data_IF_974168044665
#
_entry.id   IF_974168044665
#
_cell.length_a   1.000
_cell.length_b   1.000
_cell.length_c   1.000
_cell.angle_alpha   90.00
_cell.angle_beta   90.00
_cell.angle_gamma   90.00
#
_symmetry.space_group_name_H-M   'P 1'
#
loop_
_entity.id
_entity.type
_entity.pdbx_description
1 polymer ?
#
# COMPACT_ATOMS: atom_id res chain seq x y z
N UNK A 1 -4.20 11.74 -23.75
CA UNK A 1 -4.85 12.46 -22.26
C UNK A 1 -5.24 11.10 -21.85
N UNK A 2 -4.89 11.27 -20.34
CA UNK A 2 -5.64 9.86 -19.72
C UNK A 2 -6.18 10.81 -18.62
N UNK A 3 -7.35 10.27 -17.95
CA UNK A 3 -7.89 9.88 -16.64
C UNK A 3 -7.44 9.06 -15.27
N UNK A 4 -6.94 9.90 -14.41
CA UNK A 4 -6.75 9.11 -13.21
C UNK A 4 -6.92 9.54 -12.02
N UNK A 5 -6.64 8.65 -11.19
CA UNK A 5 -6.66 9.56 -9.58
C UNK A 5 -5.78 8.80 -9.05
N UNK A 6 -4.99 9.50 -7.65
CA UNK A 6 -4.63 9.24 -7.09
C UNK A 6 -5.01 9.30 -5.41
N UNK A 7 -5.19 8.33 -4.87
CA UNK A 7 -5.40 8.30 -3.78
C UNK A 7 -4.55 7.61 -2.34
N UNK A 8 -4.88 7.78 -0.73
CA UNK A 8 -4.05 8.00 0.12
C UNK A 8 -5.15 7.30 1.33
N UNK A 9 -5.02 6.94 2.63
CA UNK A 9 -5.78 6.67 3.51
C UNK A 9 -6.23 8.21 4.17
N UNK A 10 -6.23 9.08 4.31
CA UNK A 10 -6.79 10.59 4.33
C UNK A 10 -6.62 11.67 3.33
N UNK A 11 -7.60 12.36 3.70
CA UNK A 11 -7.50 14.05 2.77
C UNK A 11 -6.03 14.22 2.80
N UNK A 12 -5.73 14.69 4.23
CA UNK A 12 -4.63 15.31 4.50
C UNK A 12 -3.46 14.91 4.12
N UNK A 13 -3.56 12.98 4.14
CA UNK A 13 -2.22 12.20 3.85
C UNK A 13 -1.97 12.21 2.06
N UNK A 14 -3.10 12.05 1.65
CA UNK A 14 -3.00 12.30 0.19
C UNK A 14 -2.72 13.50 -0.22
N UNK A 15 -3.28 14.67 0.67
CA UNK A 15 -2.64 16.12 0.35
C UNK A 15 -0.84 16.03 0.21
N UNK A 16 -0.47 15.66 1.43
CA UNK A 16 1.34 15.73 2.17
C UNK A 16 1.89 14.83 1.27
N UNK A 17 1.79 13.31 0.97
CA UNK A 17 2.08 12.16 0.48
C UNK A 17 1.95 12.71 -1.18
N UNK A 18 0.74 12.40 -1.77
CA UNK A 18 0.54 12.09 -3.45
C UNK A 18 0.84 13.54 -3.89
N UNK A 19 -0.26 14.41 -3.09
CA UNK A 19 0.05 15.55 -4.24
C UNK A 19 1.34 16.16 -3.81
N UNK A 20 1.69 16.11 -2.93
CA UNK A 20 3.56 16.70 -2.63
C UNK A 20 4.29 15.99 -3.67
N UNK A 21 4.04 14.89 -3.79
CA UNK A 21 5.09 13.79 -4.85
C UNK A 21 4.84 14.46 -5.90
N UNK A 22 3.82 14.64 -6.33
CA UNK A 22 3.17 14.41 -7.93
C UNK A 22 3.41 16.33 -8.57
N UNK A 23 3.47 17.35 -7.85
CA UNK A 23 3.09 18.47 -7.70
C UNK A 23 4.35 19.37 -7.06
N UNK A 24 4.91 18.96 -6.04
CA UNK A 24 5.35 19.69 -5.10
C UNK A 24 4.53 20.20 -3.45
N UNK A 25 5.39 20.81 -2.64
CA UNK A 25 5.04 21.25 -1.61
C UNK A 25 3.51 21.88 -1.41
N UNK A 26 2.43 21.15 -1.32
CA UNK A 26 1.18 21.79 -0.83
C UNK A 26 1.07 23.55 -0.50
N UNK A 27 1.92 23.76 0.58
CA UNK A 27 1.68 25.35 1.18
C UNK A 27 2.73 25.87 0.70
N UNK A 28 3.46 25.37 -0.18
CA UNK A 28 4.57 26.57 -0.85
C UNK A 28 4.05 26.52 -2.56
N UNK A 29 3.60 27.37 -2.79
CA UNK A 29 3.13 27.78 -3.92
C UNK A 29 4.61 28.32 -5.67
N UNK A 30 5.99 28.47 -4.66
CA UNK A 30 6.58 28.99 -5.25
C UNK A 30 7.87 27.73 -6.11
N UNK A 31 7.48 26.29 -5.28
CA UNK A 31 8.17 25.10 -6.04
C UNK A 31 6.93 24.24 -6.53
N UNK A 32 5.36 24.98 -7.00
CA UNK A 32 5.17 23.57 -7.68
C UNK A 32 5.46 23.47 -8.79
N UNK A 33 5.34 22.32 -9.16
CA UNK A 33 5.91 21.62 -10.32
C UNK A 33 7.31 21.37 -10.38
N UNK A 34 7.79 21.23 -8.83
CA UNK A 34 9.47 20.46 -8.61
C UNK A 34 8.62 18.83 -8.03
N UNK A 35 7.80 18.23 -8.05
CA UNK A 35 7.04 17.07 -8.10
C UNK A 35 7.69 16.75 -9.31
N UNK A 36 6.69 15.41 -9.59
CA UNK A 36 7.13 14.67 -10.58
C UNK A 36 6.02 15.37 -11.95
N UNK A 37 4.90 16.41 -11.68
CA UNK A 37 4.64 16.60 -12.76
C UNK A 37 5.21 18.38 -13.10
N UNK A 38 5.77 18.21 -14.31
CA UNK A 38 6.69 19.95 -14.00
C UNK A 38 5.62 20.83 -14.63
N UNK A 39 6.25 22.40 -13.68
CA UNK A 39 4.98 23.55 -13.90
C UNK A 39 4.23 23.64 -14.95
N UNK A 40 5.22 23.42 -15.85
CA UNK A 40 4.71 23.52 -17.55
C UNK A 40 3.40 23.19 -18.15
N UNK A 41 3.13 21.93 -17.34
CA UNK A 41 2.43 20.80 -17.52
C UNK A 41 0.87 20.89 -16.30
N UNK A 42 1.29 21.62 -15.48
CA UNK A 42 -0.13 21.82 -14.80
C UNK A 42 -1.19 22.78 -15.12
N UNK A 43 -1.89 22.40 -15.26
CA UNK A 43 -3.14 23.37 -15.31
C UNK A 43 -3.91 23.73 -14.25
N UNK A 44 -5.20 23.94 -14.97
CA UNK A 44 -5.81 24.64 -13.71
C UNK A 44 -6.55 23.56 -12.94
N UNK A 45 -6.50 23.74 -11.55
CA UNK A 45 -6.75 22.99 -9.87
C UNK A 45 -8.09 23.13 -9.44
N UNK A 46 -9.19 22.49 -9.22
CA UNK A 46 -9.81 22.37 -8.27
C UNK A 46 -9.64 22.08 -6.87
N UNK A 47 -10.14 23.03 -6.12
CA UNK A 47 -9.72 22.64 -4.43
C UNK A 47 -10.54 21.87 -3.86
N UNK A 48 -9.69 20.88 -2.47
CA UNK A 48 -10.88 20.17 -1.98
C UNK A 48 -11.65 20.96 -1.07
N UNK A 49 -13.05 20.85 -1.35
CA UNK A 49 -13.49 21.78 0.21
C UNK A 49 -13.09 21.38 1.91
N UNK A 50 -12.81 21.98 2.74
CA UNK A 50 -12.48 21.25 4.24
C UNK A 50 -11.07 21.72 4.01
N UNK A 51 -10.60 21.09 2.77
CA UNK A 51 -8.99 20.95 3.72
C UNK A 51 -7.96 21.46 2.92
N UNK A 52 -7.50 22.69 4.04
CA UNK A 52 -6.36 23.64 3.27
C UNK A 52 -5.70 23.21 2.14
N UNK A 53 -5.20 23.73 0.93
CA UNK A 53 -4.10 23.48 0.27
C UNK A 53 -4.10 22.12 -0.57
N UNK A 54 -4.93 21.55 -0.56
CA UNK A 54 -5.71 20.29 -1.30
C UNK A 54 -6.16 20.67 -2.50
N UNK A 55 -5.80 19.74 -3.69
CA UNK A 55 -6.78 19.58 -4.36
C UNK A 55 -7.75 18.39 -4.78
N UNK A 56 -8.77 18.82 -5.29
CA UNK A 56 -9.85 17.57 -5.94
C UNK A 56 -9.30 16.81 -7.01
N UNK A 57 -9.00 17.82 -7.81
CA UNK A 57 -8.36 17.42 -9.27
C UNK A 57 -7.78 18.54 -10.04
N UNK A 58 -6.84 17.84 -10.79
CA UNK A 58 -5.89 19.18 -11.54
C UNK A 58 -6.03 18.86 -13.54
N UNK A 59 -5.63 19.57 -13.85
CA UNK A 59 -5.61 19.28 -15.61
C UNK A 59 -4.07 19.50 -15.49
N UNK A 60 -3.27 18.30 -16.36
CA UNK A 60 -2.21 18.14 -16.93
C UNK A 60 -2.31 17.85 -18.08
N UNK A 61 -1.95 19.23 -18.90
CA UNK A 61 -1.38 19.26 -20.45
C UNK A 61 -0.15 18.44 -20.87
N UNK A 62 -0.98 17.22 -21.68
CA UNK A 62 -0.29 16.39 -21.98
C UNK A 62 0.89 16.70 -23.09
N UNK A 63 1.40 15.97 -23.71
CA UNK A 63 2.57 15.93 -24.82
C UNK A 63 1.89 15.92 -26.14
N UNK A 64 0.78 15.08 -26.45
CA UNK A 64 0.11 15.31 -27.45
C UNK A 64 -0.79 16.39 -27.57
N UNK A 65 -0.86 17.53 -27.30
CA UNK A 65 -1.39 18.85 -27.23
C UNK A 65 -3.01 18.68 -26.29
N UNK A 66 -3.27 17.25 -25.75
CA UNK A 66 -4.74 17.17 -25.22
C UNK A 66 -4.80 17.45 -23.49
N UNK A 67 -5.14 17.43 -23.25
CA UNK A 67 -5.91 17.44 -21.70
C UNK A 67 -5.95 16.41 -20.64
N UNK A 68 -4.74 15.88 -19.99
CA UNK A 68 -5.24 14.85 -18.66
C UNK A 68 -6.02 15.56 -17.57
N UNK A 69 -6.96 14.82 -16.68
CA UNK A 69 -7.66 14.98 -15.72
C UNK A 69 -6.79 13.90 -14.41
N UNK A 70 -6.07 14.26 -13.47
CA UNK A 70 -6.02 13.79 -12.25
C UNK A 70 -6.64 14.44 -10.89
N UNK A 71 -7.45 13.56 -10.72
CA UNK A 71 -8.13 13.39 -9.21
C UNK A 71 -7.12 12.96 -8.25
N UNK A 72 -7.50 13.40 -7.01
CA UNK A 72 -7.40 13.06 -5.85
C UNK A 72 -8.67 12.84 -4.56
N UNK A 73 -8.14 11.37 -4.12
CA UNK A 73 -8.98 10.84 -3.22
C UNK A 73 -8.73 10.15 -2.78
N UNK A 74 -9.51 10.08 -1.42
CA UNK A 74 -8.74 8.89 0.07
C UNK A 74 -9.92 7.78 0.95
N UNK A 75 -9.58 7.06 1.02
CA UNK A 75 -9.85 5.84 1.28
C UNK A 75 -11.71 6.17 2.79
N UNK A 76 -10.98 7.13 3.77
CA UNK A 76 -12.08 7.69 4.52
C UNK A 76 -13.02 8.30 3.65
N UNK A 77 -13.66 8.56 2.66
CA UNK A 77 -14.10 9.18 1.86
C UNK A 77 -15.23 8.01 1.89
N UNK A 78 -15.04 6.69 1.46
CA UNK A 78 -16.10 5.52 1.47
C UNK A 78 -16.05 4.93 0.20
N UNK A 79 -16.54 4.06 -0.35
CA UNK A 79 -16.26 3.66 -1.64
C UNK A 79 -16.88 3.81 -2.25
N UNK A 80 -18.23 4.63 -1.63
CA UNK A 80 -19.32 5.50 -2.93
C UNK A 80 -18.39 6.84 -3.62
N UNK A 81 -17.66 7.17 -2.98
CA UNK A 81 -16.73 8.12 -3.94
C UNK A 81 -15.47 7.83 -4.57
N UNK A 82 -15.99 6.47 -4.79
CA UNK A 82 -14.60 5.74 -5.69
C UNK A 82 -15.53 5.05 -7.13
N UNK A 83 -16.74 5.38 -7.06
CA UNK A 83 -18.17 5.10 -7.81
C UNK A 83 -17.92 5.70 -9.10
N UNK A 84 -18.70 5.65 -10.36
CA UNK A 84 -18.89 6.59 -11.61
C UNK A 84 -18.28 7.08 -12.88
N UNK A 85 -16.95 6.81 -12.32
CA UNK A 85 -15.84 6.94 -13.65
C UNK A 85 -15.25 6.14 -14.15
N UNK A 86 -14.63 6.02 -15.53
CA UNK A 86 -13.87 4.92 -16.37
C UNK A 86 -12.86 5.61 -16.45
N UNK A 87 -11.43 5.04 -15.89
CA UNK A 87 -9.98 5.39 -15.95
C UNK A 87 -9.06 4.82 -16.29
N UNK A 88 -8.09 5.83 -16.50
CA UNK A 88 -6.85 4.83 -17.44
C UNK A 88 -6.12 4.08 -15.90
N UNK A 89 -5.58 5.21 -15.43
CA UNK A 89 -5.14 4.61 -14.36
C UNK A 89 -5.23 5.28 -12.42
N UNK A 90 -5.28 4.04 -11.63
CA UNK A 90 -5.27 4.71 -10.20
C UNK A 90 -4.17 4.10 -9.85
N UNK A 91 -3.68 4.82 -8.62
CA UNK A 91 -2.61 5.24 -7.93
C UNK A 91 -3.07 4.73 -6.72
N UNK A 92 -3.00 4.02 -5.88
CA UNK A 92 -3.56 3.33 -4.62
C UNK A 92 -2.19 3.61 -3.92
N UNK A 93 -1.82 4.98 -2.81
CA UNK A 93 -1.16 5.03 -1.80
C UNK A 93 -1.71 4.31 -0.33
N UNK A 94 -0.43 3.74 0.51
CA UNK A 94 -0.63 2.60 1.57
C UNK A 94 -1.82 1.67 1.33
N UNK A 95 -1.75 0.74 1.62
CA UNK A 95 -2.99 -0.48 1.46
C UNK A 95 -4.16 -0.14 1.90
N UNK A 96 -5.11 -0.22 0.60
CA UNK A 96 -6.55 0.15 0.68
C UNK A 96 -6.99 -0.57 0.90
N UNK A 97 -8.59 0.02 1.78
CA UNK A 97 -9.74 -1.05 2.00
C UNK A 97 -10.04 -2.12 0.68
N UNK A 98 -10.53 -3.61 1.02
CA UNK A 98 -10.57 -3.96 0.07
C UNK A 98 -11.66 -3.81 -0.93
N UNK A 99 -13.01 -3.11 -0.64
CA UNK A 99 -13.57 -2.87 -1.25
C UNK A 99 -13.05 -0.99 -2.19
N UNK A 100 -12.68 -0.95 -1.90
CA UNK A 100 -11.64 0.28 -2.71
C UNK A 100 -10.62 -0.34 -3.52
N UNK A 101 -9.48 -0.97 -2.90
CA UNK A 101 -9.52 -2.11 -4.37
C UNK A 101 -10.08 -2.61 -5.41
N UNK A 102 -11.60 -2.93 -5.27
CA UNK A 102 -12.31 -3.85 -5.53
C UNK A 102 -12.70 -2.75 -6.79
N UNK A 103 -13.35 -1.41 -5.96
CA UNK A 103 -13.71 -0.33 -6.88
C UNK A 103 -13.03 0.25 -8.09
N UNK A 104 -11.39 0.30 -7.61
CA UNK A 104 -10.47 0.96 -8.08
C UNK A 104 -9.99 -0.54 -9.72
N UNK A 105 -10.49 -1.31 -9.08
CA UNK A 105 -10.18 -2.45 -11.12
C UNK A 105 -11.36 -2.25 -11.37
N UNK A 106 -12.49 -2.06 -10.65
CA UNK A 106 -13.64 -2.25 -11.64
C UNK A 106 -13.62 -0.62 -13.11
N UNK A 107 -12.88 0.41 -11.98
CA UNK A 107 -13.20 1.25 -12.48
C UNK A 107 -11.95 1.54 -13.79
N UNK A 108 -10.77 0.71 -13.78
CA UNK A 108 -10.06 0.43 -14.52
C UNK A 108 -10.53 -0.80 -15.91
N UNK A 109 -11.28 -1.47 -15.89
CA UNK A 109 -11.88 -2.28 -16.29
C UNK A 109 -12.06 -2.48 -18.34
N UNK A 110 -12.93 -1.00 -18.09
CA UNK A 110 -13.37 -0.89 -19.46
C UNK A 110 -12.82 0.03 -20.46
N UNK A 111 -11.13 0.42 -20.24
CA UNK A 111 -10.74 0.87 -20.85
C UNK A 111 -9.12 -0.16 -20.84
N UNK A 112 -8.92 -1.06 -19.97
CA UNK A 112 -7.60 -1.97 -19.65
C UNK A 112 -6.82 -0.96 -18.80
N UNK A 113 -7.09 -0.18 -18.54
CA UNK A 113 -6.44 0.61 -17.36
C UNK A 113 -5.85 0.04 -16.62
N UNK A 114 -4.80 0.65 -15.44
CA UNK A 114 -4.06 0.19 -14.66
C UNK A 114 -4.35 0.66 -12.94
N UNK A 115 -4.21 -0.40 -12.09
CA UNK A 115 -4.53 -0.14 -10.94
C UNK A 115 -3.22 -0.47 -9.95
N UNK A 116 -1.99 0.23 -9.85
CA UNK A 116 -1.11 0.05 -8.81
C UNK A 116 -0.94 0.27 -7.27
N UNK A 117 -0.38 0.08 -6.25
CA UNK A 117 -0.35 0.52 -4.82
C UNK A 117 1.22 0.29 -4.69
N UNK A 118 1.07 1.26 -4.10
CA UNK A 118 2.58 1.58 -3.21
C UNK A 118 2.31 1.50 -1.31
N UNK A 119 2.75 0.47 -1.02
CA UNK A 119 3.00 0.61 0.27
C UNK A 119 3.84 -0.48 1.28
N UNK A 120 3.79 -0.30 2.52
CA UNK A 120 4.66 -1.38 3.38
C UNK A 120 3.63 -2.31 4.42
N UNK A 121 3.77 -3.40 4.07
CA UNK A 121 2.86 -4.52 4.52
C UNK A 121 2.88 -4.41 6.18
N UNK A 122 2.16 -3.20 6.69
CA UNK A 122 2.23 -2.99 8.72
C UNK A 122 1.50 -3.37 9.12
N UNK A 123 0.03 -3.79 8.02
CA UNK A 123 -1.28 -5.21 8.52
C UNK A 123 -0.61 -6.21 8.50
N UNK A 124 0.54 -6.64 8.12
CA UNK A 124 0.83 -8.17 8.06
C UNK A 124 0.35 -8.88 6.52
N UNK A 125 -0.18 -10.29 7.05
CA UNK A 125 -0.44 -10.70 5.82
C UNK A 125 -1.88 -11.04 5.75
N UNK A 126 -2.55 -9.52 5.06
CA UNK A 126 -3.94 -9.64 5.16
C UNK A 126 -4.02 -10.28 3.73
N UNK A 127 -4.90 -10.38 3.33
CA UNK A 127 -5.88 -10.67 2.01
C UNK A 127 -5.15 -10.17 0.79
N UNK A 128 -5.54 -9.00 0.95
CA UNK A 128 -4.26 -8.39 -0.51
C UNK A 128 -3.45 -8.53 -0.42
N UNK A 129 -2.36 -8.29 0.65
CA UNK A 129 -0.69 -8.78 0.73
C UNK A 129 -0.71 -10.31 0.31
N UNK A 130 -1.28 -11.12 0.86
CA UNK A 130 -1.64 -12.23 0.10
C UNK A 130 -1.92 -13.16 -0.92
N UNK A 131 -2.90 -12.21 -1.33
CA UNK A 131 -3.20 -12.73 -2.75
C UNK A 131 -1.90 -12.29 -3.69
N UNK A 132 -1.49 -11.17 -3.41
CA UNK A 132 0.08 -10.86 -4.34
C UNK A 132 1.25 -11.60 -4.13
N UNK A 133 1.52 -11.87 -2.68
CA UNK A 133 2.29 -12.75 -2.51
C UNK A 133 2.49 -14.11 -3.25
N UNK A 134 1.50 -14.86 -2.66
CA UNK A 134 0.97 -16.34 -2.96
C UNK A 134 0.32 -16.43 -4.03
N UNK A 135 -0.46 -15.47 -4.82
CA UNK A 135 -1.57 -15.82 -5.69
C UNK A 135 -1.70 -15.27 -6.78
N UNK A 136 -0.86 -14.72 -7.52
CA UNK A 136 -0.66 -13.86 -8.69
C UNK A 136 -1.32 -14.02 -9.80
N UNK A 137 -2.48 -13.48 -10.47
CA UNK A 137 -3.25 -13.58 -11.17
C UNK A 137 -2.76 -12.27 -12.41
N UNK A 138 -3.08 -13.71 -14.00
CA UNK A 138 -2.45 -13.49 -14.93
C UNK A 138 -3.24 -11.72 -14.86
N UNK A 139 -1.38 -10.76 -15.33
CA UNK A 139 -1.97 -9.68 -15.72
C UNK A 139 -1.46 -9.03 -14.65
N UNK A 140 -1.39 -9.34 -13.49
CA UNK A 140 -0.10 -8.76 -11.50
C UNK A 140 0.60 -9.16 -11.86
N UNK A 141 1.90 -7.91 -11.19
CA UNK A 141 3.09 -7.81 -11.25
C UNK A 141 2.90 -7.91 -9.53
N UNK A 142 4.37 -7.85 -9.03
CA UNK A 142 4.09 -7.22 -7.68
C UNK A 142 6.15 -7.09 -7.65
N UNK A 143 6.89 -6.22 -7.07
CA UNK A 143 7.78 -5.85 -7.23
C UNK A 143 8.03 -5.34 -5.55
N UNK A 144 9.08 -6.07 -4.75
CA UNK A 144 9.43 -5.47 -3.27
C UNK A 144 10.26 -4.90 -3.58
N UNK A 145 10.45 -3.90 -2.77
CA UNK A 145 12.14 -3.02 -2.92
C UNK A 145 12.63 -3.02 -1.26
N UNK A 146 13.42 -2.77 -0.86
CA UNK A 146 14.12 -3.29 0.41
C UNK A 146 15.41 -1.83 0.64
N UNK A 147 15.50 -1.37 2.02
CA UNK A 147 16.27 -0.17 2.15
C UNK A 147 17.93 -0.85 1.37
N UNK A 148 18.10 -1.66 0.65
CA UNK A 148 19.41 -1.64 -0.10
C UNK A 148 18.85 -1.31 -1.52
N UNK A 149 17.98 -1.03 -1.97
CA UNK A 149 17.56 -0.37 -2.90
C UNK A 149 17.71 1.32 -3.16
N UNK A 150 17.91 2.02 -1.45
CA UNK A 150 17.57 3.05 -1.53
C UNK A 150 19.02 3.89 -1.40
N UNK A 151 19.51 3.99 -2.48
CA UNK A 151 20.50 4.55 -2.46
C UNK A 151 21.48 5.32 -1.76
N UNK A 152 20.29 6.33 -1.44
CA UNK A 152 20.38 7.62 -0.23
C UNK A 152 20.47 7.70 1.12
N UNK A 153 20.16 6.05 1.30
CA UNK A 153 20.15 5.77 3.20
C UNK A 153 21.78 5.24 3.25
N UNK A 154 22.54 5.77 4.28
CA UNK A 154 23.65 5.37 4.81
C UNK A 154 23.60 4.18 5.81
N UNK A 155 24.27 3.53 6.14
CA UNK A 155 24.45 2.43 6.52
C UNK A 155 24.17 2.98 8.36
N UNK A 156 24.70 4.31 8.47
CA UNK A 156 23.87 4.63 10.13
C UNK A 156 22.92 5.01 10.18
N UNK A 157 22.23 5.72 9.16
CA UNK A 157 20.69 5.62 9.09
C UNK A 157 20.20 4.44 9.61
N UNK A 158 20.70 3.72 8.80
CA UNK A 158 19.68 2.28 8.75
C UNK A 158 19.72 1.30 10.15
N UNK A 159 21.56 1.21 10.88
CA UNK A 159 21.37 1.06 11.59
C UNK A 159 20.53 1.54 13.06
N UNK A 160 20.57 3.28 12.75
CA UNK A 160 19.66 4.03 13.69
C UNK A 160 18.05 3.33 13.80
N UNK A 161 17.55 3.30 12.59
CA UNK A 161 16.41 3.10 12.51
C UNK A 161 16.19 1.64 13.15
N UNK A 162 16.49 0.70 12.88
CA UNK A 162 16.86 -0.70 13.31
C UNK A 162 16.67 -0.86 14.71
N UNK A 163 18.07 -0.03 15.11
CA UNK A 163 17.86 0.13 16.86
C UNK A 163 16.24 0.55 17.81
N UNK A 164 15.45 1.53 16.72
CA UNK A 164 14.22 2.14 17.17
C UNK A 164 13.32 1.15 16.92
N UNK A 165 13.39 0.07 16.43
CA UNK A 165 12.50 -1.05 15.48
C UNK A 165 12.49 -1.88 16.41
N UNK A 166 11.00 -2.44 16.84
CA UNK A 166 10.75 -3.58 17.26
C UNK A 166 11.31 -4.94 16.80
N UNK A 167 11.82 -5.74 17.23
CA UNK A 167 12.75 -6.89 16.41
C UNK A 167 11.88 -7.88 15.30
N UNK A 168 10.17 -7.97 15.77
CA UNK A 168 9.54 -8.41 14.87
C UNK A 168 9.30 -7.48 13.83
N UNK A 169 9.34 -6.10 13.63
CA UNK A 169 8.88 -5.37 12.76
C UNK A 169 10.29 -4.79 12.04
N UNK A 170 11.82 -5.27 12.26
CA UNK A 170 12.64 -4.79 11.52
C UNK A 170 12.87 -5.65 10.17
N UNK A 171 12.53 -6.57 9.35
CA UNK A 171 12.29 -7.39 8.33
C UNK A 171 11.45 -6.86 7.28
N UNK A 172 10.07 -6.66 7.89
CA UNK A 172 8.91 -5.53 7.44
C UNK A 172 9.34 -4.46 6.69
N UNK A 173 10.16 -3.71 7.58
CA UNK A 173 10.68 -1.84 7.40
C UNK A 173 12.24 -2.56 6.63
N UNK A 174 12.86 -3.05 6.65
CA UNK A 174 14.11 -3.18 5.97
C UNK A 174 13.85 -3.61 4.50
N UNK A 175 13.40 -4.95 4.45
CA UNK A 175 12.63 -5.94 3.44
C UNK A 175 11.58 -5.76 2.24
N UNK A 176 10.76 -4.57 3.31
CA UNK A 176 9.55 -4.86 2.78
C UNK A 176 8.70 -6.00 2.87
N UNK A 177 9.07 -7.39 3.50
CA UNK A 177 8.45 -8.49 3.65
C UNK A 177 7.58 -8.46 4.90
N UNK A 178 6.43 -9.05 4.56
CA UNK A 178 5.09 -8.90 5.65
C UNK A 178 5.53 -9.45 6.99
N UNK A 179 5.58 -8.95 8.13
CA UNK A 179 5.85 -9.76 9.39
C UNK A 179 3.80 -10.07 9.30
N UNK A 180 4.04 -11.48 10.42
CA UNK A 180 2.65 -11.74 10.41
C UNK A 180 2.92 -10.22 11.66
N UNK A 181 0.96 -9.52 11.58
CA UNK A 181 1.40 -8.38 11.72
C UNK A 181 1.11 -7.79 13.06
N UNK A 182 0.53 -6.77 13.61
CA UNK A 182 0.45 -6.17 14.33
C UNK A 182 -0.56 -6.76 15.70
N UNK A 183 -1.83 -8.17 14.96
CA UNK A 183 -2.54 -8.74 15.37
C UNK A 183 -1.73 -9.90 16.32
N UNK A 184 -0.36 -10.33 16.46
CA UNK A 184 0.51 -11.24 16.98
C UNK A 184 0.25 -10.70 18.70
N UNK A 185 -0.38 -12.38 19.17
CA UNK A 185 -0.43 -12.78 20.32
C UNK A 185 0.66 -12.75 21.00
N UNK A 186 1.89 -13.10 20.66
CA UNK A 186 2.91 -13.52 20.75
C UNK A 186 4.13 -12.03 19.90
N UNK A 187 4.72 -11.18 19.85
CA UNK A 187 5.26 -10.75 19.49
C UNK A 187 6.69 -11.12 19.23
N UNK A 188 6.72 -12.60 18.98
CA UNK A 188 8.44 -12.69 18.66
C UNK A 188 8.55 -13.54 17.87
N UNK A 189 10.02 -12.98 17.42
CA UNK A 189 10.47 -13.33 15.70
C UNK A 189 10.49 -14.51 15.32
N UNK A 190 9.55 -14.96 13.98
CA UNK A 190 9.46 -16.46 13.76
C UNK A 190 10.84 -17.28 13.58
N UNK A 191 11.44 -16.87 13.59
CA UNK A 191 13.13 -17.32 13.62
C UNK A 191 13.39 -17.50 15.00
N UNK A 192 12.98 -17.18 15.75
CA UNK A 192 12.95 -17.76 17.60
C UNK A 192 12.04 -18.78 17.73
N UNK A 193 10.94 -19.09 16.69
CA UNK A 193 10.11 -19.91 17.33
C UNK A 193 9.85 -20.79 16.53
N UNK A 194 10.75 -21.13 15.38
CA UNK A 194 10.61 -22.26 13.74
C UNK A 194 12.04 -22.65 14.11
N UNK A 195 11.54 -24.19 13.97
CA UNK A 195 13.04 -25.22 13.21
C UNK A 195 12.53 -25.75 12.16
N UNK A 196 13.94 -26.13 11.76
CA UNK A 196 13.87 -26.99 10.93
C UNK A 196 12.25 -28.56 10.40
N UNK A 197 11.85 -28.76 10.04
CA UNK A 197 10.93 -30.34 10.13
C UNK A 197 11.86 -31.37 10.30
N UNK A 198 11.44 -31.88 11.52
CA UNK A 198 11.97 -33.08 11.71
C UNK A 198 11.14 -33.93 12.30
N UNK A 199 11.39 -35.41 12.29
CA UNK A 199 10.69 -36.52 12.53
C UNK A 199 10.44 -36.55 14.42
N UNK A 200 8.40 -36.57 14.37
CA UNK A 200 8.05 -36.39 16.28
C UNK A 200 8.08 -37.36 16.40
N UNK A 201 9.55 -37.88 17.72
CA UNK A 201 9.67 -39.24 18.66
C UNK A 201 8.34 -39.92 18.80
N UNK A 202 8.13 -40.86 18.81
CA UNK A 202 6.92 -42.25 18.70
C UNK A 202 6.12 -41.98 20.29
N UNK A 203 7.21 -41.58 20.85
CA UNK A 203 6.89 -41.65 22.38
C UNK A 203 6.72 -40.20 22.98
N UNK A 204 7.08 -39.25 22.11
CA UNK A 204 5.90 -37.70 22.95
C UNK A 204 4.84 -37.80 22.63
N UNK A 205 3.99 -37.37 23.92
CA UNK A 205 2.78 -37.26 23.89
C UNK A 205 2.25 -35.78 23.00
N UNK A 206 0.50 -36.22 22.29
CA UNK A 206 0.31 -35.28 21.51
C UNK A 206 -0.61 -34.93 21.85
N UNK A 207 -1.17 -33.50 21.18
CA UNK A 207 -2.72 -32.90 21.99
C UNK A 207 -2.77 -32.33 20.20
N UNK A 208 -4.04 -32.18 19.98
CA UNK A 208 -4.59 -31.13 18.53
C UNK A 208 -5.56 -30.19 18.78
N UNK A 209 -5.85 -29.21 18.98
CA UNK A 209 -7.33 -28.78 19.05
C UNK A 209 -7.69 -27.89 17.58
N UNK A 210 -8.59 -27.47 17.48
CA UNK A 210 -9.15 -27.21 16.09
C UNK A 210 -10.66 -25.68 16.65
N UNK A 211 -10.08 -24.91 16.15
CA UNK A 211 -11.24 -23.75 16.52
C UNK A 211 -11.82 -23.38 14.97
N UNK A 212 -13.02 -23.47 15.08
CA UNK A 212 -14.29 -23.21 13.95
C UNK A 212 -14.36 -22.30 13.67
N UNK A 213 -14.05 -21.17 12.40
CA UNK A 213 -13.90 -20.52 12.25
C UNK A 213 -15.73 -19.80 11.24
N UNK A 214 -16.57 -19.04 12.00
CA UNK A 214 -17.67 -19.01 11.17
C UNK A 214 -17.41 -18.05 9.53
N UNK A 215 -17.30 -16.61 9.96
CA UNK A 215 -16.50 -15.57 9.52
C UNK A 215 -14.81 -15.07 9.16
N UNK A 216 -14.24 -16.36 9.43
CA UNK A 216 -12.72 -16.70 9.84
C UNK A 216 -12.31 -17.89 9.29
N UNK A 217 -11.14 -18.12 8.77
CA UNK A 217 -10.64 -19.35 8.49
C UNK A 217 -10.63 -20.76 9.97
N UNK A 218 -11.11 -21.73 9.75
CA UNK A 218 -11.07 -22.88 10.55
C UNK A 218 -9.43 -22.58 10.98
N UNK A 219 -9.00 -22.63 12.39
CA UNK A 219 -7.42 -23.02 12.74
C UNK A 219 -7.53 -24.51 13.36
N UNK A 220 -6.47 -25.02 13.20
CA UNK A 220 -6.28 -26.66 13.93
C UNK A 220 -4.47 -26.26 14.44
N UNK A 221 -3.92 -26.78 15.02
CA UNK A 221 -3.07 -26.77 15.85
C UNK A 221 -2.59 -28.17 16.52
N UNK A 222 -1.57 -28.94 16.64
CA UNK A 222 -0.71 -29.85 17.42
C UNK A 222 0.48 -29.63 18.04
N UNK A 223 0.42 -30.09 18.83
CA UNK A 223 1.54 -30.18 20.36
C UNK A 223 1.97 -31.22 20.38
N UNK A 224 2.71 -31.75 20.47
CA UNK A 224 3.74 -32.69 20.84
C UNK A 224 5.08 -32.07 21.67
N UNK A 225 5.40 -33.22 22.47
CA UNK A 225 6.34 -32.74 23.73
C UNK A 225 7.08 -33.95 24.28
#
# INVERSE_FOLDING_TARGET
PIRAWAGGSSNETTRDMLQRELLGQPDDKTVRGTGAIPMKNIGEATRKPGVPNAHNSIVIRHKSGGNSRLGFKAYEMGKEKWMGESLDVIWLDEEPPPEIYTQAVTRTADKGGMVYMTFTPENGMTETVAQFMNDLRNGQFMMTAGWDDAPHMTEDVKEQILAALPPHERKMRSLGIPSLGSGLVFPVPEEIITCDPFEIPAHWPRISGMDYGWDHPTTAAWIAW
#
